data_IF_439599904230
#
_entry.id   IF_439599904230
#
_cell.length_a   1.000
_cell.length_b   1.000
_cell.length_c   1.000
_cell.angle_alpha   90.00
_cell.angle_beta   90.00
_cell.angle_gamma   90.00
#
_symmetry.space_group_name_H-M   'P 1'
#
loop_
_entity.id
_entity.type
_entity.pdbx_description
1 polymer ?
#
# COMPACT_ATOMS: atom_id res chain seq x y z
N UNK A 1 5.61 -20.49 14.76
CA UNK A 1 4.72 -19.32 15.62
C UNK A 1 3.45 -18.93 14.56
N UNK A 2 2.41 -18.86 14.63
CA UNK A 2 1.01 -18.11 13.89
C UNK A 2 1.66 -16.98 13.82
N UNK A 3 1.79 -16.12 12.57
CA UNK A 3 2.11 -14.70 12.04
C UNK A 3 0.65 -13.76 12.47
N UNK A 4 1.46 -12.90 12.62
CA UNK A 4 0.92 -11.52 13.63
C UNK A 4 -0.39 -11.78 13.05
N UNK A 5 -0.41 -11.81 11.69
CA UNK A 5 -2.31 -11.21 10.87
C UNK A 5 -3.29 -12.42 11.27
N UNK A 6 -2.76 -13.74 11.46
CA UNK A 6 -3.86 -14.70 11.96
C UNK A 6 -4.07 -14.54 13.55
N UNK A 7 -3.58 -13.81 14.45
CA UNK A 7 -3.98 -13.40 15.54
C UNK A 7 -4.81 -12.82 15.72
N UNK A 8 -4.49 -11.63 14.82
CA UNK A 8 -5.39 -10.14 14.84
C UNK A 8 -6.51 -10.35 14.50
N UNK A 9 -6.69 -11.17 13.17
CA UNK A 9 -7.89 -12.06 12.52
C UNK A 9 -8.68 -12.41 13.70
N UNK A 10 -8.17 -13.27 14.28
CA UNK A 10 -8.89 -14.38 14.56
C UNK A 10 -9.43 -13.86 16.31
N UNK A 11 -8.51 -13.47 16.74
CA UNK A 11 -8.93 -12.94 18.50
C UNK A 11 -9.17 -11.11 18.52
N UNK A 12 -8.71 -10.45 17.47
CA UNK A 12 -9.07 -8.67 17.52
C UNK A 12 -10.54 -8.52 16.74
N UNK A 13 -10.00 -9.44 14.97
CA UNK A 13 -11.11 -8.08 14.21
C UNK A 13 -12.18 -9.36 14.02
N UNK A 14 -12.08 -10.45 14.16
CA UNK A 14 -13.04 -11.92 14.04
C UNK A 14 -14.24 -11.57 14.61
N UNK A 15 -13.97 -11.67 15.81
CA UNK A 15 -15.38 -10.79 17.35
C UNK A 15 -15.93 -9.98 16.93
N UNK A 16 -15.34 -8.71 16.31
CA UNK A 16 -15.84 -7.35 15.62
C UNK A 16 -16.62 -7.94 14.41
N UNK A 17 -17.29 -8.84 13.64
CA UNK A 17 -17.47 -8.89 12.37
C UNK A 17 -16.55 -8.10 11.46
N UNK A 18 -14.93 -7.88 11.86
CA UNK A 18 -14.48 -6.90 11.32
C UNK A 18 -13.87 -7.69 10.28
N UNK A 19 -12.74 -7.15 9.24
CA UNK A 19 -11.89 -7.67 8.34
C UNK A 19 -10.84 -7.15 8.43
N UNK A 20 -9.66 -7.48 8.51
CA UNK A 20 -8.51 -6.95 8.36
C UNK A 20 -8.08 -6.76 7.03
N UNK A 21 -7.22 -5.82 6.56
CA UNK A 21 -7.08 -5.74 5.07
C UNK A 21 -5.52 -4.99 4.76
N UNK A 22 -4.65 -4.58 5.96
CA UNK A 22 -3.20 -4.47 6.21
C UNK A 22 -2.71 -4.33 7.19
N UNK A 23 -1.47 -4.33 8.09
CA UNK A 23 -0.99 -4.25 8.41
C UNK A 23 0.86 -3.23 8.62
N UNK A 24 1.26 -2.53 9.64
CA UNK A 24 2.34 -2.59 9.88
C UNK A 24 2.54 -2.24 10.89
N UNK A 25 3.85 -2.80 10.70
CA UNK A 25 4.46 -2.74 12.63
C UNK A 25 5.49 -1.22 12.36
N UNK A 26 4.92 -0.72 13.84
CA UNK A 26 5.63 0.83 13.88
C UNK A 26 5.80 1.06 15.21
N UNK A 27 6.95 2.07 15.74
CA UNK A 27 7.22 2.63 17.10
C UNK A 27 6.85 4.10 16.43
N UNK A 28 6.68 4.95 17.83
CA UNK A 28 6.24 6.46 17.76
C UNK A 28 8.01 7.11 17.21
N UNK A 29 7.78 7.92 16.45
CA UNK A 29 9.11 8.71 15.76
C UNK A 29 9.88 9.73 16.95
N UNK A 30 11.56 9.47 17.02
CA UNK A 30 12.17 10.27 18.29
C UNK A 30 11.36 10.26 19.38
N UNK A 31 11.06 8.94 19.82
CA UNK A 31 10.90 8.39 21.25
C UNK A 31 11.55 6.57 21.28
N UNK A 32 11.63 6.29 22.38
CA UNK A 32 12.05 5.08 22.69
C UNK A 32 11.42 4.15 22.27
N UNK A 33 12.23 2.97 21.49
CA UNK A 33 11.40 2.42 20.67
C UNK A 33 10.79 1.32 21.64
N UNK A 34 9.45 1.51 21.29
CA UNK A 34 7.71 0.63 21.82
C UNK A 34 6.75 0.54 20.23
N UNK A 35 6.89 -1.34 19.88
CA UNK A 35 6.70 -1.39 18.92
C UNK A 35 5.14 -1.87 19.67
N UNK A 36 4.33 -1.05 17.84
CA UNK A 36 2.73 -1.14 18.10
C UNK A 36 2.54 -1.88 16.60
N UNK A 37 1.42 -2.21 16.27
CA UNK A 37 0.89 -2.10 14.81
C UNK A 37 0.16 -1.74 14.92
N UNK A 38 -0.27 -1.27 13.34
CA UNK A 38 -1.60 -0.51 12.89
C UNK A 38 -1.73 -1.02 11.85
N UNK A 39 -3.11 -1.36 11.99
CA UNK A 39 -3.74 -2.40 11.50
C UNK A 39 -5.42 -1.31 10.82
N UNK A 40 -5.52 -1.68 9.08
CA UNK A 40 -6.17 -0.72 8.59
C UNK A 40 -7.66 -1.92 8.55
N UNK A 41 -8.77 -1.90 8.93
CA UNK A 41 -9.56 -2.80 9.06
C UNK A 41 -11.12 -1.88 8.77
N UNK A 42 -12.05 -2.96 7.93
CA UNK A 42 -13.35 -2.58 7.64
C UNK A 42 -14.04 -3.21 7.64
N UNK A 43 -15.48 -2.56 8.65
CA UNK A 43 -16.49 -3.12 8.83
C UNK A 43 -17.35 -3.66 8.50
N UNK A 44 -18.16 -5.17 8.38
CA UNK A 44 -18.98 -4.89 7.88
C UNK A 44 -20.23 -4.54 7.76
N UNK A 45 -20.91 -3.98 8.86
CA UNK A 45 -21.44 -2.59 8.82
C UNK A 45 -22.25 -1.83 8.14
N UNK A 46 -23.33 -1.62 7.84
CA UNK A 46 -24.02 -1.14 6.10
C UNK A 46 -24.68 0.49 6.84
N UNK A 47 -23.83 1.85 6.49
CA UNK A 47 -22.84 1.76 5.35
C UNK A 47 -21.28 1.06 5.72
N UNK A 48 -20.58 0.79 4.58
CA UNK A 48 -19.11 0.07 4.88
C UNK A 48 -18.16 1.64 5.74
N UNK A 49 -17.73 0.93 6.76
CA UNK A 49 -17.14 1.90 7.78
C UNK A 49 -15.40 1.09 7.66
N UNK A 50 -14.52 2.14 7.25
CA UNK A 50 -12.94 1.76 7.83
C UNK A 50 -12.87 2.86 8.63
N UNK A 51 -11.80 1.53 9.06
CA UNK A 51 -11.15 2.18 10.58
C UNK A 51 -9.38 2.22 10.54
N UNK A 52 -8.92 2.79 10.79
CA UNK A 52 -7.20 2.69 11.34
C UNK A 52 -7.38 2.07 12.35
N UNK A 53 -6.74 1.31 13.30
CA UNK A 53 -6.77 0.71 14.48
C UNK A 53 -5.30 0.51 14.92
N UNK A 54 -4.86 0.55 16.17
CA UNK A 54 -4.18 0.54 16.74
C UNK A 54 -3.30 -0.19 17.99
N UNK A 55 -3.08 -1.52 17.50
CA UNK A 55 -2.92 -2.75 18.62
C UNK A 55 -1.75 -3.00 19.55
N UNK A 56 -1.74 -3.45 20.32
CA UNK A 56 -0.18 -3.62 21.08
C UNK A 56 -0.20 -5.04 21.88
N UNK A 57 0.52 -5.69 21.58
CA UNK A 57 0.59 -7.13 22.30
C UNK A 57 1.16 -6.80 23.82
N UNK A 58 0.12 -7.95 24.60
CA UNK A 58 0.59 -7.31 25.66
C UNK A 58 1.51 -7.96 26.29
N UNK A 59 1.67 -7.22 27.19
CA UNK A 59 3.13 -7.60 28.20
C UNK A 59 3.50 -8.95 28.56
N UNK A 60 2.42 -9.57 29.29
CA UNK A 60 2.03 -11.22 29.74
C UNK A 60 1.50 -11.82 28.52
N UNK A 61 1.86 -12.48 27.53
CA UNK A 61 1.10 -13.69 26.80
C UNK A 61 1.35 -13.40 25.42
N UNK A 62 0.48 -13.91 24.39
CA UNK A 62 0.23 -13.64 23.05
C UNK A 62 -1.06 -12.98 23.05
N UNK A 63 -1.19 -12.12 23.49
CA UNK A 63 -2.63 -11.52 23.31
C UNK A 63 -2.40 -9.97 22.40
N UNK A 64 -3.25 -10.04 21.90
CA UNK A 64 -3.47 -8.07 21.37
C UNK A 64 -4.43 -7.98 21.75
N UNK A 65 -4.18 -6.18 22.05
CA UNK A 65 -4.82 -5.18 22.74
C UNK A 65 -5.30 -4.45 21.85
N UNK A 66 -6.55 -3.56 21.34
CA UNK A 66 -6.78 -2.69 20.34
C UNK A 66 -6.25 -1.47 21.90
N UNK A 67 -5.95 -0.30 21.06
CA UNK A 67 -5.06 0.81 22.10
C UNK A 67 -5.85 2.32 21.65
N UNK A 68 -6.25 2.47 20.32
CA UNK A 68 -6.55 3.70 19.56
C UNK A 68 -7.19 2.71 18.56
N UNK A 69 -8.19 3.62 17.64
CA UNK A 69 -9.17 3.55 16.55
C UNK A 69 -9.59 4.61 16.77
N UNK A 70 -9.40 4.85 15.17
CA UNK A 70 -9.70 6.15 14.45
C UNK A 70 -10.71 6.01 12.84
N UNK A 71 -12.13 6.73 12.83
CA UNK A 71 -12.25 6.35 11.26
C UNK A 71 -11.46 7.20 10.41
N UNK A 72 -11.06 6.21 9.32
CA UNK A 72 -10.71 6.83 8.11
C UNK A 72 -11.07 8.02 7.79
N UNK A 73 -12.11 7.70 7.58
CA UNK A 73 -12.72 9.72 6.88
C UNK A 73 -12.20 10.55 8.01
N UNK A 74 -11.85 10.52 8.90
CA UNK A 74 -10.98 11.77 9.86
C UNK A 74 -9.97 11.72 9.30
N UNK A 75 -9.01 10.85 8.78
CA UNK A 75 -7.93 11.26 8.12
C UNK A 75 -7.55 11.85 7.16
N UNK A 76 -6.60 13.08 7.37
CA UNK A 76 -6.50 14.73 6.39
C UNK A 76 -5.32 14.15 5.17
N UNK A 77 -4.40 13.65 5.88
CA UNK A 77 -3.29 13.69 4.95
C UNK A 77 -2.28 12.72 5.67
N UNK A 78 -1.54 12.26 4.50
CA UNK A 78 -0.64 11.25 4.62
C UNK A 78 0.71 11.44 4.18
N UNK A 79 1.46 11.61 5.11
CA UNK A 79 2.86 11.74 4.07
C UNK A 79 3.58 11.25 4.68
N UNK A 80 4.57 10.46 3.06
CA UNK A 80 5.22 9.84 2.74
C UNK A 80 6.59 9.95 3.33
N UNK A 81 7.47 11.30 4.09
CA UNK A 81 8.63 12.18 4.15
C UNK A 81 9.44 10.74 2.89
N UNK A 82 9.10 10.68 1.81
CA UNK A 82 10.07 9.72 0.81
C UNK A 82 10.13 10.82 -0.70
N UNK A 83 11.14 11.50 -0.34
CA UNK A 83 11.61 12.39 -1.00
C UNK A 83 12.54 11.46 -1.97
N UNK A 84 13.78 11.47 -1.16
CA UNK A 84 15.05 11.05 -1.63
C UNK A 84 16.14 10.04 -1.30
N UNK A 85 15.60 9.13 0.08
CA UNK A 85 15.82 7.68 0.62
C UNK A 85 14.88 7.00 1.38
N UNK A 86 15.54 5.77 1.17
CA UNK A 86 14.72 4.57 1.65
C UNK A 86 14.11 5.13 3.60
N UNK A 87 13.17 6.37 4.14
CA UNK A 87 12.99 7.09 4.80
C UNK A 87 11.71 6.00 5.24
N UNK A 88 12.06 5.38 6.77
CA UNK A 88 11.26 4.66 7.45
C UNK A 88 10.09 5.26 8.28
N UNK A 89 10.26 6.44 8.39
CA UNK A 89 9.17 7.72 8.78
C UNK A 89 8.16 8.02 7.95
N UNK A 90 6.75 7.73 8.36
CA UNK A 90 5.46 8.29 7.82
C UNK A 90 4.44 9.24 8.99
N UNK A 91 3.71 10.02 8.39
CA UNK A 91 3.17 10.79 9.57
C UNK A 91 1.56 10.80 8.92
N UNK A 92 0.88 10.45 9.45
CA UNK A 92 -1.29 10.52 9.79
C UNK A 92 -1.43 11.49 10.17
N UNK A 93 -1.90 12.37 9.50
CA UNK A 93 -2.81 13.67 10.06
C UNK A 93 -4.11 13.63 9.83
N UNK A 94 -4.97 13.12 11.53
CA UNK A 94 -6.03 13.75 11.66
C UNK A 94 -6.42 15.04 12.59
N UNK A 95 -7.12 15.06 13.50
CA UNK A 95 -7.14 16.15 14.18
C UNK A 95 -5.86 16.51 15.07
N UNK A 96 -4.71 15.32 14.96
CA UNK A 96 -3.43 15.43 15.15
C UNK A 96 -2.34 15.08 14.39
N UNK A 97 -1.69 15.62 14.42
CA UNK A 97 -0.37 14.47 13.38
C UNK A 97 0.59 13.55 14.55
N UNK A 98 0.06 12.39 13.70
CA UNK A 98 1.07 11.08 14.34
C UNK A 98 2.25 10.61 13.54
N UNK A 99 3.17 10.49 14.25
CA UNK A 99 4.65 10.73 13.41
C UNK A 99 5.27 9.15 14.11
N UNK A 100 5.25 8.41 12.77
CA UNK A 100 5.22 6.91 12.86
C UNK A 100 6.75 6.29 12.00
N UNK A 101 7.22 5.32 12.42
CA UNK A 101 8.83 5.00 12.16
C UNK A 101 8.05 3.38 11.62
N UNK A 102 8.03 2.90 10.74
CA UNK A 102 8.03 1.68 10.13
C UNK A 102 9.28 0.41 10.29
N UNK A 103 8.80 -0.67 10.53
CA UNK A 103 9.83 -1.74 10.93
C UNK A 103 10.71 -1.94 9.07
N UNK A 104 10.23 -2.11 8.35
CA UNK A 104 11.17 -2.04 7.03
C UNK A 104 9.85 -0.85 5.73
N UNK A 105 10.56 -0.99 4.99
CA UNK A 105 10.45 0.00 3.83
C UNK A 105 8.95 -0.51 2.92
N UNK A 106 9.25 -1.97 2.87
CA UNK A 106 8.24 -2.42 2.50
C UNK A 106 6.72 -2.64 2.92
N UNK A 107 6.96 -2.77 4.28
CA UNK A 107 6.02 -2.50 5.04
C UNK A 107 4.91 -1.35 5.05
N UNK A 108 5.90 -0.46 5.11
CA UNK A 108 5.31 1.02 5.17
C UNK A 108 4.83 1.15 3.91
N UNK A 109 5.55 0.67 2.81
CA UNK A 109 4.82 1.18 1.15
C UNK A 109 3.73 0.21 0.99
N UNK A 110 3.79 -0.61 1.71
CA UNK A 110 2.40 -1.84 0.99
C UNK A 110 1.03 -0.89 1.95
N UNK A 111 1.46 -0.29 3.17
CA UNK A 111 0.25 0.15 4.21
C UNK A 111 -0.17 1.13 3.49
N UNK A 112 0.70 2.07 3.04
CA UNK A 112 0.56 3.79 2.20
C UNK A 112 -0.17 3.20 0.74
N UNK A 113 -0.27 2.11 -0.01
CA UNK A 113 -0.47 1.68 -1.32
C UNK A 113 -1.92 1.46 -0.49
N UNK A 114 -2.18 0.72 0.31
CA UNK A 114 -3.56 -0.01 0.81
C UNK A 114 -4.40 1.36 1.22
N UNK A 115 -3.80 2.27 1.90
CA UNK A 115 -4.84 3.84 2.16
C UNK A 115 -4.77 4.29 1.09
N UNK A 116 -4.18 4.65 -0.19
CA UNK A 116 -4.63 5.16 -1.22
C UNK A 116 -5.74 4.55 -2.02
N UNK A 117 -5.70 3.51 -2.23
CA UNK A 117 -6.48 2.37 -2.89
C UNK A 117 -8.13 2.48 -2.00
N UNK A 118 -7.69 2.67 -0.93
CA UNK A 118 -8.95 2.79 0.21
C UNK A 118 -9.66 4.25 0.01
N UNK A 119 -9.15 5.65 0.00
CA UNK A 119 -9.21 6.66 -0.52
C UNK A 119 -9.95 6.81 -1.86
N UNK A 120 -9.51 6.42 -2.43
CA UNK A 120 -9.92 6.46 -3.97
C UNK A 120 -11.62 5.76 -4.45
N UNK A 121 -11.49 4.62 -3.29
CA UNK A 121 -12.52 4.03 -3.69
C UNK A 121 -13.58 4.18 -2.75
N UNK A 122 -13.79 4.57 -1.30
CA UNK A 122 -14.31 4.77 -0.44
C UNK A 122 -14.74 6.08 0.10
N UNK A 123 -13.56 6.86 -0.11
CA UNK A 123 -13.43 7.91 0.73
C UNK A 123 -13.80 9.48 -0.11
N UNK A 124 -13.94 9.09 -1.51
CA UNK A 124 -14.15 10.17 -2.09
C UNK A 124 -12.84 11.72 -3.01
N UNK A 125 -11.70 10.40 -2.33
CA UNK A 125 -10.34 11.34 -2.96
C UNK A 125 -9.69 12.54 -1.85
N UNK A 126 -10.80 12.29 -0.48
CA UNK A 126 -10.33 12.95 0.68
C UNK A 126 -9.29 13.29 1.52
N UNK A 127 -8.80 12.32 1.45
CA UNK A 127 -7.14 11.85 1.81
C UNK A 127 -6.24 12.50 0.86
N UNK A 128 -5.28 13.32 1.53
CA UNK A 128 -4.01 14.10 0.61
C UNK A 128 -2.93 13.27 0.82
N UNK A 129 -2.13 12.82 -0.26
CA UNK A 129 -0.95 11.72 -0.39
C UNK A 129 -0.11 12.81 -0.79
N UNK A 130 1.29 12.94 0.21
CA UNK A 130 2.39 14.20 -0.04
C UNK A 130 3.69 13.40 0.12
N UNK A 131 4.84 13.60 -0.44
CA UNK A 131 6.17 12.93 -0.52
C UNK A 131 5.65 11.90 -0.67
N UNK A 132 5.05 10.99 -1.16
CA UNK A 132 4.77 9.72 -2.00
C UNK A 132 5.69 9.54 -3.19
N UNK A 133 6.13 8.98 -3.49
CA UNK A 133 6.63 8.60 -5.63
C UNK A 133 5.47 8.16 -5.59
N UNK A 134 4.98 8.58 -7.40
CA UNK A 134 4.20 8.34 -8.06
C UNK A 134 4.08 6.76 -8.30
N UNK A 135 4.98 6.64 -8.35
CA UNK A 135 5.49 4.77 -8.44
C UNK A 135 4.99 4.21 -7.46
N UNK A 136 5.14 4.18 -6.24
CA UNK A 136 4.30 3.43 -5.07
C UNK A 136 2.91 3.47 -5.50
N UNK A 137 2.15 4.41 -6.07
CA UNK A 137 0.85 4.21 -5.58
C UNK A 137 0.09 4.07 -7.50
N UNK A 138 0.91 3.74 -8.41
CA UNK A 138 0.90 3.64 -9.77
C UNK A 138 0.39 2.01 -9.86
N UNK A 139 1.03 1.11 -8.70
CA UNK A 139 1.21 -0.21 -8.67
C UNK A 139 1.64 -1.40 -9.90
N UNK A 140 2.69 -1.10 -9.91
CA UNK A 140 3.66 -1.70 -11.18
C UNK A 140 4.77 -1.77 -10.44
N UNK A 141 4.45 -2.55 -9.41
CA UNK A 141 5.29 -3.53 -8.51
C UNK A 141 5.09 -4.67 -8.08
N UNK A 142 4.97 -5.69 -8.65
CA UNK A 142 5.00 -7.01 -9.28
C UNK A 142 6.15 -7.09 -8.99
N UNK A 143 6.39 -7.93 -7.51
CA UNK A 143 7.52 -8.89 -7.73
C UNK A 143 8.99 -8.82 -8.32
N UNK A 144 9.26 -7.81 -8.06
CA UNK A 144 10.97 -7.96 -9.30
C UNK A 144 11.73 -7.18 -8.52
N UNK A 145 11.99 -7.13 -6.90
CA UNK A 145 13.42 -6.11 -6.54
C UNK A 145 14.33 -7.10 -6.52
N UNK A 146 14.29 -8.10 -7.63
CA UNK A 146 16.13 -8.55 -7.74
C UNK A 146 16.63 -8.64 -9.27
N UNK A 147 16.15 -7.21 -9.59
CA UNK A 147 16.49 -6.84 -11.23
C UNK A 147 16.67 -5.22 -11.59
N UNK A 148 16.59 -4.88 -10.38
CA UNK A 148 16.71 -2.96 -10.42
C UNK A 148 18.60 -3.13 -10.72
N UNK A 149 19.09 -3.35 -11.35
CA UNK A 149 20.66 -3.69 -11.79
C UNK A 149 21.27 -3.50 -13.10
N UNK A 150 20.67 -4.45 -13.53
CA UNK A 150 21.11 -4.50 -15.32
C UNK A 150 20.05 -4.53 -16.40
N UNK A 151 20.39 -3.36 -17.43
CA UNK A 151 19.51 -4.06 -18.73
C UNK A 151 18.61 -3.39 -18.96
N UNK A 152 17.75 -2.09 -18.66
CA UNK A 152 16.84 -1.13 -19.83
C UNK A 152 17.71 -0.03 -20.74
N UNK A 153 18.62 -0.20 -20.88
CA UNK A 153 19.11 0.38 -22.00
C UNK A 153 19.72 -0.17 -23.09
N UNK A 154 19.53 -0.03 -24.33
CA UNK A 154 19.62 -0.79 -25.35
C UNK A 154 18.36 -1.78 -25.87
N UNK A 155 17.01 -1.78 -26.61
CA UNK A 155 17.37 -2.22 -27.98
C UNK A 155 15.95 -2.09 -28.67
N UNK A 156 15.22 -1.51 -28.74
CA UNK A 156 14.54 -1.11 -29.92
C UNK A 156 14.82 0.20 -31.19
N UNK A 157 15.59 -1.03 -31.91
CA UNK A 157 16.23 -0.37 -33.42
C UNK A 157 14.40 -0.07 -34.49
N UNK A 158 14.32 1.29 -34.51
CA UNK A 158 13.77 2.08 -35.39
C UNK A 158 13.87 1.16 -36.70
N UNK A 159 13.49 0.68 -37.36
CA UNK A 159 12.94 0.43 -38.94
C UNK A 159 11.86 -0.44 -39.45
N UNK A 160 10.56 0.67 -39.86
CA UNK A 160 9.67 0.07 -40.32
C UNK A 160 9.92 0.30 -41.65
N UNK A 161 10.51 -0.51 -42.69
CA UNK A 161 10.43 -0.39 -43.96
C UNK A 161 9.35 -1.18 -44.47
N UNK A 162 9.20 -0.74 -45.71
CA UNK A 162 7.48 -0.75 -46.16
C UNK A 162 7.92 -1.53 -47.82
N UNK A 163 8.53 -2.93 -47.98
CA UNK A 163 8.32 -3.30 -49.00
C UNK A 163 8.39 -4.62 -49.18
N UNK A 164 6.88 -4.52 -49.10
CA UNK A 164 6.41 -6.22 -49.76
C UNK A 164 5.04 -5.76 -50.52
N UNK A 165 5.31 -5.40 -51.82
CA UNK A 165 4.85 -5.34 -52.92
C UNK A 165 5.66 -5.96 -54.20
N UNK A 166 4.87 -6.68 -54.89
CA UNK A 166 5.77 -7.28 -56.24
C UNK A 166 6.36 -8.70 -56.47
N UNK A 167 5.42 -9.57 -56.64
CA UNK A 167 5.58 -11.07 -57.84
C UNK A 167 4.71 -11.63 -57.35
N UNK A 168 3.93 -12.05 -58.32
CA UNK A 168 3.37 -11.99 -59.87
C UNK A 168 2.02 -12.08 -60.09
N UNK A 169 1.53 -11.14 -61.04
CA UNK A 169 1.50 -11.43 -62.58
C UNK A 169 0.53 -12.38 -62.92
N UNK A 170 -0.39 -13.15 -63.04
CA UNK A 170 -1.22 -13.02 -64.36
C UNK A 170 -2.41 -14.20 -64.39
N UNK A 171 -2.99 -14.52 -65.18
CA UNK A 171 -3.44 -13.49 -65.95
C UNK A 171 -5.67 -13.88 -65.49
N UNK A 172 -6.41 -12.81 -65.83
CA UNK A 172 -7.50 -12.67 -66.30
C UNK A 172 -8.57 -13.54 -67.24
N UNK A 173 -9.52 -14.02 -66.40
CA UNK A 173 -10.59 -14.40 -67.76
C UNK A 173 -11.95 -14.10 -66.97
N UNK A 174 -12.81 -12.97 -67.98
CA UNK A 174 -14.24 -12.37 -67.29
C UNK A 174 -15.22 -13.22 -67.93
N UNK A 175 -15.96 -14.03 -67.50
CA UNK A 175 -17.83 -14.22 -67.94
C UNK A 175 -18.48 -14.99 -66.60
#
# INVERSE_FOLDING_TARGET
MASPWILLEKDVFNPQNERLLEIVHVWKTGKKRKNSILCVVVAACRPMQLFLEKVKKADRGDQYKMTDRWPLKDLKLVDGKNVNQECLAFELQFDKIYKWTAVSADEKNAFIRCLWKLNRRYLSSSIAFVSIPSCLLEGNYGFLSHLCGVAFSALIPVSFSPLFLSRFVGPWHFL
#
